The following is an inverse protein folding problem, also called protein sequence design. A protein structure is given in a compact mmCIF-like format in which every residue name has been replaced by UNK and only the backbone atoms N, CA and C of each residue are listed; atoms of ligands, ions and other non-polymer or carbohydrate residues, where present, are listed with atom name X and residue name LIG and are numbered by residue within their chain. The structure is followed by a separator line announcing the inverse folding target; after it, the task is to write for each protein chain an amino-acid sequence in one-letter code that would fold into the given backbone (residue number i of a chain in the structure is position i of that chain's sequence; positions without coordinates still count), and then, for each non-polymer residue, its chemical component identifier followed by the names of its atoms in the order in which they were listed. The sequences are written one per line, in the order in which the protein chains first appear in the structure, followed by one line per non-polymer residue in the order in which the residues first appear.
data_IF_081773561442
#
_entry.id   IF_081773561442
#
_cell.length_a   1.000
_cell.length_b   1.000
_cell.length_c   1.000
_cell.angle_alpha   90.00
_cell.angle_beta   90.00
_cell.angle_gamma   90.00
#
_symmetry.space_group_name_H-M   'P 1'
#
loop_
_entity.id
_entity.type
_entity.pdbx_description
1 polymer ?
#
# COMPACT_ATOMS: atom_id res chain seq x y z
N UNK A 1 54.05 16.94 90.48
CA UNK A 1 54.75 16.28 89.45
C UNK A 1 53.50 16.04 88.10
N UNK A 2 53.32 17.03 87.44
CA UNK A 2 52.66 17.37 86.27
C UNK A 2 53.26 15.86 84.81
N UNK A 3 52.60 15.14 84.36
CA UNK A 3 53.42 14.82 82.78
C UNK A 3 52.86 15.50 81.38
N UNK A 4 53.50 15.83 81.06
CA UNK A 4 53.37 16.30 79.56
C UNK A 4 52.71 15.89 78.13
N UNK A 5 51.90 17.14 78.10
CA UNK A 5 51.31 17.26 76.79
C UNK A 5 51.95 16.76 75.65
N UNK A 6 51.35 15.96 74.66
CA UNK A 6 51.73 15.76 73.39
C UNK A 6 51.15 16.79 72.02
N UNK A 7 52.26 16.82 71.25
CA UNK A 7 51.89 17.73 70.29
C UNK A 7 50.98 17.06 69.11
N UNK A 8 50.08 18.13 68.61
CA UNK A 8 49.23 16.95 67.29
C UNK A 8 49.89 17.13 66.28
N UNK A 9 49.97 16.09 65.56
CA UNK A 9 50.27 15.82 64.54
C UNK A 9 49.46 16.83 63.19
N UNK A 10 49.75 17.03 62.28
CA UNK A 10 48.69 18.02 61.60
C UNK A 10 48.51 16.77 60.36
N UNK A 11 47.93 16.02 60.08
CA UNK A 11 47.19 15.28 58.73
C UNK A 11 47.12 16.25 57.89
N UNK A 12 47.75 16.49 56.70
CA UNK A 12 47.15 16.98 55.45
C UNK A 12 46.41 16.09 54.67
N UNK A 13 45.10 16.66 54.96
CA UNK A 13 44.09 15.57 53.63
C UNK A 13 44.17 16.20 52.23
N UNK A 14 44.79 15.21 51.71
CA UNK A 14 44.57 15.67 49.78
C UNK A 14 43.58 15.18 49.34
N UNK A 15 42.60 16.65 49.06
CA UNK A 15 41.01 16.18 48.70
C UNK A 15 41.34 15.74 47.10
N UNK A 16 41.05 14.25 46.92
CA UNK A 16 41.38 14.09 45.35
C UNK A 16 39.93 14.15 44.99
N UNK A 17 39.42 15.18 44.42
CA UNK A 17 37.69 15.78 43.93
C UNK A 17 37.85 14.72 42.45
N UNK A 18 37.10 13.51 42.86
CA UNK A 18 36.60 12.63 41.45
C UNK A 18 35.10 13.44 41.02
N UNK A 19 35.42 13.91 39.60
CA UNK A 19 34.59 14.49 38.98
C UNK A 19 33.45 13.35 38.30
N UNK A 20 32.78 13.38 38.62
CA UNK A 20 31.72 12.45 37.92
C UNK A 20 31.41 13.27 36.87
N UNK A 21 31.92 12.49 35.42
CA UNK A 21 31.16 12.93 34.56
C UNK A 21 29.65 11.97 34.66
N UNK A 22 28.37 12.34 35.17
CA UNK A 22 27.29 12.11 34.26
C UNK A 22 27.08 12.30 32.91
N UNK A 23 27.17 11.07 32.03
CA UNK A 23 26.65 10.73 31.32
C UNK A 23 25.46 10.88 31.39
N UNK A 24 24.31 11.43 31.03
CA UNK A 24 22.95 11.10 31.28
C UNK A 24 22.76 10.76 29.69
N UNK A 25 22.32 9.52 29.84
CA UNK A 25 21.66 9.18 29.01
C UNK A 25 20.32 9.77 29.27
N UNK A 26 20.05 10.87 28.57
CA UNK A 26 18.44 11.10 27.70
C UNK A 26 17.88 9.88 27.45
N UNK A 27 17.06 9.14 28.37
CA UNK A 27 16.10 8.11 27.84
C UNK A 27 14.84 9.10 26.93
N UNK A 28 14.82 8.68 25.77
CA UNK A 28 14.62 9.39 24.88
C UNK A 28 13.07 8.52 24.93
N UNK A 29 12.40 9.74 25.54
CA UNK A 29 10.77 9.21 25.47
C UNK A 29 10.08 8.43 24.24
N UNK A 30 9.85 7.24 24.91
CA UNK A 30 9.24 6.23 23.71
C UNK A 30 8.06 6.78 22.76
N UNK A 31 7.52 7.81 23.28
CA UNK A 31 6.07 8.17 22.95
C UNK A 31 6.64 9.86 21.94
N UNK A 32 7.69 10.49 21.45
CA UNK A 32 7.51 11.28 20.71
C UNK A 32 7.78 10.94 19.30
N UNK A 33 6.79 11.01 18.53
CA UNK A 33 6.99 10.59 16.68
C UNK A 33 8.49 11.10 16.56
N UNK A 34 8.96 9.92 15.42
CA UNK A 34 10.48 9.91 14.87
C UNK A 34 9.90 11.51 13.97
N UNK A 35 11.31 12.09 13.68
CA UNK A 35 11.91 13.61 13.13
C UNK A 35 11.33 13.57 12.15
N UNK A 36 10.27 14.79 11.42
CA UNK A 36 10.35 14.83 10.18
C UNK A 36 11.84 14.55 9.28
N UNK A 37 11.58 13.45 8.05
CA UNK A 37 12.94 13.69 7.26
C UNK A 37 13.28 14.85 6.50
N UNK A 38 14.28 15.24 6.20
CA UNK A 38 14.91 15.68 5.86
C UNK A 38 14.40 15.88 4.15
N UNK A 39 14.24 17.26 3.58
CA UNK A 39 13.81 16.79 1.95
C UNK A 39 14.54 17.95 1.00
N UNK A 40 14.88 17.46 -0.28
CA UNK A 40 15.51 18.71 -1.07
C UNK A 40 15.12 19.64 -1.35
N UNK A 41 14.79 20.49 -2.68
CA UNK A 41 14.29 21.41 -2.94
C UNK A 41 12.91 20.88 -3.78
N UNK A 42 11.87 21.38 -3.21
CA UNK A 42 10.34 21.09 -3.67
C UNK A 42 10.57 21.47 -4.89
N UNK A 43 9.92 20.01 -6.26
CA UNK A 43 9.67 20.86 -7.68
C UNK A 43 8.31 21.34 -7.63
N UNK A 44 8.17 22.07 -8.89
CA UNK A 44 6.58 22.39 -9.07
C UNK A 44 6.01 21.49 -9.66
N UNK A 45 5.01 21.01 -9.06
CA UNK A 45 4.39 19.49 -9.74
C UNK A 45 3.24 20.47 -10.01
N UNK A 46 2.86 20.09 -11.33
CA UNK A 46 0.73 20.70 -11.72
C UNK A 46 -0.20 19.05 -11.76
N UNK A 47 0.46 17.91 -11.89
CA UNK A 47 -0.33 17.21 -11.53
C UNK A 47 -0.08 15.80 -10.78
N UNK A 48 -0.74 14.79 -10.55
CA UNK A 48 0.03 13.71 -9.74
C UNK A 48 0.09 12.51 -10.73
N UNK A 49 -0.66 12.75 -12.24
CA UNK A 49 -0.51 11.15 -12.83
C UNK A 49 0.89 10.58 -13.19
N UNK A 50 2.46 11.21 -13.64
CA UNK A 50 3.71 10.66 -13.51
C UNK A 50 4.59 10.31 -11.95
N UNK A 51 3.90 10.27 -10.75
CA UNK A 51 5.05 10.46 -9.96
C UNK A 51 5.47 9.11 -9.51
N UNK A 52 6.76 9.18 -9.47
CA UNK A 52 7.69 7.85 -9.75
C UNK A 52 7.98 7.54 -8.14
N UNK A 53 6.98 6.74 -7.23
CA UNK A 53 7.81 6.68 -5.98
C UNK A 53 8.87 5.59 -5.75
N UNK A 54 9.98 5.97 -4.94
CA UNK A 54 11.09 4.85 -4.44
C UNK A 54 10.64 3.56 -4.27
N UNK A 55 9.44 3.37 -3.39
CA UNK A 55 8.73 1.83 -3.33
C UNK A 55 8.49 1.61 -5.18
N UNK A 56 8.25 1.62 -5.72
CA UNK A 56 7.68 1.07 -7.26
C UNK A 56 8.66 0.14 -7.34
N UNK A 57 9.87 -0.03 -7.37
CA UNK A 57 10.41 -1.50 -7.74
C UNK A 57 9.84 -2.26 -6.51
N UNK A 58 9.45 -2.16 -5.45
CA UNK A 58 9.32 -3.82 -4.79
C UNK A 58 7.47 -4.26 -5.08
N UNK A 59 6.99 -3.23 -5.60
CA UNK A 59 5.17 -3.63 -5.89
C UNK A 59 5.27 -3.72 -7.46
N UNK A 60 4.23 -4.82 -8.01
CA UNK A 60 4.14 -4.78 -9.25
C UNK A 60 3.47 -3.74 -10.03
N UNK A 61 3.94 -3.70 -10.81
CA UNK A 61 3.39 -2.11 -11.89
C UNK A 61 1.97 -3.00 -12.67
N UNK A 62 1.08 -1.98 -13.37
CA UNK A 62 -0.20 -2.11 -13.96
C UNK A 62 -0.08 -3.23 -14.66
N UNK A 63 1.45 -3.32 -16.14
CA UNK A 63 1.23 -4.65 -16.88
C UNK A 63 1.58 -5.61 -16.07
N UNK A 64 2.03 -5.55 -15.38
CA UNK A 64 2.72 -6.91 -14.21
C UNK A 64 1.53 -7.53 -13.23
N UNK A 65 0.87 -6.63 -12.95
CA UNK A 65 -0.59 -6.94 -12.27
C UNK A 65 -1.66 -7.70 -13.39
N UNK A 66 -1.79 -7.31 -14.67
CA UNK A 66 -2.22 -7.86 -15.56
C UNK A 66 -1.33 -9.15 -15.89
N UNK A 67 -0.14 -9.23 -16.01
CA UNK A 67 0.07 -10.54 -16.36
C UNK A 67 -0.10 -11.61 -14.69
N UNK A 68 -0.01 -11.41 -13.76
CA UNK A 68 -0.36 -12.07 -12.77
C UNK A 68 -1.97 -12.58 -12.67
N UNK A 69 -3.03 -11.71 -12.89
CA UNK A 69 -4.55 -12.04 -12.86
C UNK A 69 -5.29 -13.10 -13.95
N UNK A 70 -3.82 -12.75 -15.75
CA UNK A 70 -3.76 -13.77 -16.16
C UNK A 70 -3.07 -15.29 -15.85
N UNK A 71 -2.37 -15.10 -15.43
CA UNK A 71 -1.25 -15.87 -15.01
C UNK A 71 -2.43 -16.80 -13.89
N UNK A 72 -3.31 -16.70 -12.97
CA UNK A 72 -4.23 -16.88 -11.79
C UNK A 72 -5.25 -17.58 -12.45
N UNK A 73 -6.02 -16.84 -13.54
CA UNK A 73 -7.21 -17.27 -14.51
C UNK A 73 -6.77 -18.65 -14.81
N UNK A 74 -5.24 -18.89 -15.36
CA UNK A 74 -5.04 -20.55 -16.23
C UNK A 74 -4.81 -21.14 -15.32
N UNK A 75 -4.02 -20.88 -13.89
CA UNK A 75 -4.08 -21.43 -12.61
C UNK A 75 -5.36 -22.34 -12.28
N UNK A 76 -6.36 -21.14 -11.87
CA UNK A 76 -8.08 -21.65 -11.89
C UNK A 76 -8.58 -22.71 -13.02
N UNK A 77 -8.28 -22.52 -14.28
CA UNK A 77 -8.83 -23.04 -15.32
C UNK A 77 -8.36 -24.62 -15.66
N UNK A 78 -6.53 -24.48 -15.15
CA UNK A 78 -6.24 -26.09 -15.04
C UNK A 78 -7.05 -26.78 -13.22
N UNK A 79 -7.23 -25.85 -12.55
CA UNK A 79 -7.81 -26.61 -11.23
C UNK A 79 -9.61 -27.22 -11.51
N UNK A 80 -10.19 -26.09 -12.26
CA UNK A 80 -11.57 -26.53 -13.08
C UNK A 80 -11.49 -27.66 -13.70
N UNK A 81 -10.68 -27.64 -14.51
CA UNK A 81 -10.34 -28.53 -15.13
C UNK A 81 -10.44 -30.07 -14.88
N UNK A 82 -10.36 -30.43 -13.87
CA UNK A 82 -9.92 -31.55 -13.27
C UNK A 82 -11.18 -32.10 -12.16
N UNK A 83 -12.07 -31.36 -12.29
CA UNK A 83 -13.10 -31.65 -12.04
C UNK A 83 -14.03 -31.49 -13.15
N UNK A 84 -13.67 -31.79 -14.57
CA UNK A 84 -14.83 -31.62 -16.02
C UNK A 84 -15.74 -30.20 -16.38
N UNK A 85 -14.81 -29.25 -15.36
CA UNK A 85 -15.41 -27.57 -15.45
C UNK A 85 -14.21 -27.05 -16.52
N UNK A 86 -14.78 -25.73 -17.33
CA UNK A 86 -14.00 -24.86 -17.63
C UNK A 86 -14.59 -23.84 -16.80
N UNK A 87 -13.32 -23.01 -17.20
CA UNK A 87 -13.47 -21.76 -16.10
C UNK A 87 -12.62 -20.39 -17.59
N UNK A 88 -13.66 -19.80 -17.68
CA UNK A 88 -13.71 -18.88 -18.38
C UNK A 88 -12.21 -17.92 -18.17
N UNK A 89 -11.13 -17.57 -18.85
CA UNK A 89 -10.62 -16.57 -19.06
C UNK A 89 -10.95 -15.13 -19.00
N UNK A 90 -10.91 -14.42 -17.90
CA UNK A 90 -11.23 -13.07 -17.93
C UNK A 90 -9.95 -12.03 -19.01
N UNK A 91 -10.46 -12.23 -20.28
CA UNK A 91 -9.81 -11.12 -21.48
C UNK A 91 -10.06 -10.20 -20.60
N UNK A 92 -9.47 -9.43 -19.80
CA UNK A 92 -9.56 -7.64 -19.26
C UNK A 92 -9.15 -7.20 -20.65
N UNK A 93 -9.78 -6.19 -21.32
CA UNK A 93 -9.90 -5.39 -22.15
C UNK A 93 -8.11 -4.98 -21.85
N UNK A 94 -7.15 -4.90 -22.63
CA UNK A 94 -6.07 -3.89 -22.12
C UNK A 94 -6.36 -2.75 -21.78
N UNK A 95 -6.36 -2.85 -20.33
CA UNK A 95 -6.51 -1.64 -19.59
C UNK A 95 -6.23 -0.76 -19.82
N UNK A 96 -6.68 0.33 -20.77
CA UNK A 96 -6.19 1.65 -20.47
C UNK A 96 -5.34 2.17 -19.27
N UNK A 97 -3.91 2.42 -19.32
CA UNK A 97 -2.88 2.55 -18.63
C UNK A 97 -3.56 3.17 -17.08
N UNK A 98 -4.12 2.55 -16.20
CA UNK A 98 -4.72 2.83 -14.80
C UNK A 98 -3.89 4.16 -14.23
N UNK A 99 -3.79 4.98 -14.31
CA UNK A 99 -2.86 6.03 -14.07
C UNK A 99 -3.22 6.04 -12.34
N UNK A 100 -2.76 4.90 -11.64
CA UNK A 100 -2.79 4.54 -10.41
C UNK A 100 -2.63 5.84 -9.23
N UNK A 101 -1.17 6.34 -9.66
CA UNK A 101 -1.46 7.36 -8.81
C UNK A 101 -2.19 8.98 -9.40
N UNK A 102 -2.80 8.97 -10.57
CA UNK A 102 -3.44 10.18 -11.09
C UNK A 102 -4.09 10.82 -9.64
N UNK A 103 -4.61 10.31 -8.55
CA UNK A 103 -5.37 10.59 -7.53
C UNK A 103 -4.29 10.60 -6.05
N UNK A 104 -3.35 10.28 -6.36
CA UNK A 104 -2.78 9.99 -4.99
C UNK A 104 -2.89 11.57 -3.92
N UNK A 105 -2.83 12.70 -4.99
CA UNK A 105 -3.03 13.17 -3.56
C UNK A 105 -4.48 14.61 -3.49
N UNK A 106 -5.76 13.80 -4.37
CA UNK A 106 -7.12 14.15 -4.54
C UNK A 106 -7.10 14.97 -6.18
N UNK A 107 -7.83 15.14 -6.63
CA UNK A 107 -7.90 15.92 -7.74
C UNK A 107 -6.96 16.83 -8.36
N UNK A 108 -5.76 16.33 -9.32
CA UNK A 108 -4.82 17.52 -9.93
C UNK A 108 -4.62 17.79 -11.00
N UNK A 109 -5.48 16.34 -12.13
CA UNK A 109 -5.61 16.93 -13.75
C UNK A 109 -6.88 17.83 -14.16
N UNK A 110 -6.34 18.96 -14.47
CA UNK A 110 -6.74 20.18 -15.71
C UNK A 110 -7.81 19.58 -16.24
N UNK A 111 -7.71 19.21 -16.84
CA UNK A 111 -8.41 18.54 -17.65
C UNK A 111 -9.38 17.02 -17.43
N UNK A 112 -9.49 16.65 -17.19
CA UNK A 112 -10.14 15.79 -16.33
C UNK A 112 -11.42 16.50 -15.41
N UNK A 113 -10.73 17.57 -14.85
CA UNK A 113 -11.81 18.58 -13.90
C UNK A 113 -12.33 19.06 -14.31
N UNK A 114 -11.66 19.75 -15.67
CA UNK A 114 -12.94 20.60 -16.69
C UNK A 114 -14.06 20.09 -17.38
N UNK A 115 -13.82 18.54 -17.54
CA UNK A 115 -14.64 17.33 -18.33
C UNK A 115 -15.63 16.51 -17.55
N UNK A 116 -15.14 16.37 -16.30
CA UNK A 116 -15.74 15.05 -15.13
C UNK A 116 -16.29 15.68 -14.02
N UNK A 117 -15.46 16.75 -13.78
CA UNK A 117 -15.37 17.58 -12.24
C UNK A 117 -14.63 16.35 -11.16
N UNK A 118 -15.30 15.72 -10.77
CA UNK A 118 -14.50 14.91 -9.40
C UNK A 118 -14.82 13.24 -10.04
N UNK A 119 -15.45 13.10 -10.92
CA UNK A 119 -15.93 11.65 -11.44
C UNK A 119 -14.12 11.38 -11.78
N UNK A 120 -14.33 9.69 -11.63
CA UNK A 120 -12.60 9.32 -11.91
C UNK A 120 -12.89 8.71 -13.54
N UNK A 121 -12.18 9.09 -14.47
CA UNK A 121 -12.34 8.48 -15.85
C UNK A 121 -11.73 7.26 -15.82
N UNK A 122 -11.11 6.41 -14.88
CA UNK A 122 -10.84 5.27 -14.70
C UNK A 122 -12.11 4.08 -14.79
N UNK A 123 -13.13 4.72 -13.71
CA UNK A 123 -14.23 4.21 -13.77
C UNK A 123 -15.54 4.52 -13.69
N UNK A 124 -15.36 5.91 -14.35
CA UNK A 124 -16.30 6.35 -15.54
C UNK A 124 -16.91 5.56 -16.35
N UNK A 125 -17.89 5.26 -16.48
CA UNK A 125 -18.78 4.55 -17.58
C UNK A 125 -18.09 3.28 -17.91
N UNK A 126 -17.51 2.45 -17.33
CA UNK A 126 -16.97 1.07 -17.44
C UNK A 126 -18.11 0.04 -17.19
N UNK A 127 -18.54 -0.98 -17.77
CA UNK A 127 -19.26 -1.25 -18.06
C UNK A 127 -19.18 -2.43 -16.91
N UNK A 128 -19.75 -3.07 -15.97
CA UNK A 128 -19.35 -4.24 -15.16
C UNK A 128 -19.96 -5.64 -15.61
N UNK A 129 -17.82 -6.16 -15.99
CA UNK A 129 -18.15 -7.14 -16.87
C UNK A 129 -19.20 -8.15 -16.34
N UNK A 130 -19.78 -9.15 -17.28
CA UNK A 130 -20.65 -10.10 -16.86
C UNK A 130 -20.14 -10.98 -16.28
N UNK A 131 -20.82 -11.16 -15.03
CA UNK A 131 -20.51 -12.59 -14.04
C UNK A 131 -21.19 -13.84 -14.69
N UNK A 132 -19.69 -14.50 -15.31
CA UNK A 132 -20.36 -15.88 -14.94
C UNK A 132 -21.35 -16.48 -14.61
N UNK A 133 -22.20 -17.11 -15.38
CA UNK A 133 -23.20 -18.07 -14.75
C UNK A 133 -22.99 -19.18 -14.52
N UNK A 134 -22.46 -19.86 -13.09
CA UNK A 134 -21.80 -20.93 -12.73
C UNK A 134 -22.85 -21.88 -12.30
N UNK A 135 -23.22 -23.10 -12.35
CA UNK A 135 -23.80 -23.58 -11.94
C UNK A 135 -23.24 -24.19 -10.19
N UNK A 136 -24.21 -25.28 -10.11
CA UNK A 136 -23.74 -25.04 -8.40
C UNK A 136 -22.53 -25.99 -7.79
N UNK A 137 -22.38 -26.99 -8.46
CA UNK A 137 -20.79 -27.83 -8.67
C UNK A 137 -20.04 -27.02 -8.89
N UNK A 138 -20.10 -26.67 -10.05
CA UNK A 138 -18.98 -25.06 -10.43
C UNK A 138 -18.54 -24.30 -9.46
N UNK A 139 -19.66 -23.89 -8.51
CA UNK A 139 -19.48 -22.28 -7.51
C UNK A 139 -18.82 -23.51 -6.05
N UNK A 140 -18.79 -24.64 -5.76
CA UNK A 140 -18.31 -25.29 -5.04
C UNK A 140 -16.66 -25.88 -5.51
N UNK A 141 -16.51 -26.31 -6.75
CA UNK A 141 -15.59 -26.12 -7.24
C UNK A 141 -14.25 -25.19 -7.00
N UNK A 142 -15.13 -23.87 -7.64
CA UNK A 142 -14.15 -22.68 -7.85
C UNK A 142 -14.00 -22.02 -5.99
N UNK A 143 -14.79 -21.92 -5.57
CA UNK A 143 -14.52 -21.44 -4.02
C UNK A 143 -14.55 -22.63 -2.50
N UNK A 144 -14.61 -23.62 -2.96
CA UNK A 144 -14.44 -24.70 -2.10
C UNK A 144 -14.69 -24.24 -0.84
N UNK A 145 -16.24 -24.08 -0.17
CA UNK A 145 -16.85 -23.26 0.69
C UNK A 145 -16.75 -24.23 2.43
N UNK A 146 -16.54 -25.64 1.81
CA UNK A 146 -17.14 -26.46 2.90
C UNK A 146 -15.42 -26.77 3.24
N UNK A 147 -15.04 -26.54 4.70
CA UNK A 147 -13.77 -26.38 5.38
C UNK A 147 -13.79 -27.05 6.69
N UNK A 148 -13.01 -28.17 6.85
CA UNK A 148 -13.37 -28.84 8.65
C UNK A 148 -13.09 -27.31 9.66
N UNK A 149 -13.81 -26.68 10.81
CA UNK A 149 -13.46 -25.61 11.79
C UNK A 149 -12.76 -25.95 12.38
N UNK A 150 -12.49 -27.69 12.64
CA UNK A 150 -11.11 -27.88 13.72
C UNK A 150 -9.68 -28.21 13.34
N UNK A 151 -9.89 -27.86 12.16
CA UNK A 151 -8.47 -27.90 11.47
C UNK A 151 -8.09 -26.74 10.58
N UNK A 152 -6.67 -26.32 10.62
CA UNK A 152 -5.96 -25.03 10.42
C UNK A 152 -6.52 -24.92 8.88
N UNK A 153 -6.58 -23.88 8.40
CA UNK A 153 -6.54 -23.41 7.14
C UNK A 153 -5.66 -23.61 6.39
N UNK A 154 -5.12 -23.99 5.31
CA UNK A 154 -3.47 -23.99 5.14
C UNK A 154 -3.45 -22.37 4.27
N UNK A 155 -2.27 -21.89 4.83
CA UNK A 155 -1.41 -20.35 4.22
C UNK A 155 -0.45 -20.28 3.19
N UNK A 156 0.15 -21.65 2.85
CA UNK A 156 0.99 -21.93 1.76
C UNK A 156 0.52 -22.97 1.21
N UNK A 157 0.89 -23.04 -0.47
CA UNK A 157 0.61 -24.61 -1.61
C UNK A 157 0.99 -25.62 -0.75
N UNK A 158 2.53 -25.43 -0.18
CA UNK A 158 3.01 -26.69 0.15
C UNK A 158 2.39 -27.61 1.62
N UNK A 159 1.82 -26.32 2.80
CA UNK A 159 0.65 -26.68 3.58
C UNK A 159 -0.38 -26.97 3.19
N UNK A 160 -0.96 -26.67 1.66
CA UNK A 160 -2.25 -27.16 1.18
C UNK A 160 -2.13 -28.68 0.63
N UNK A 161 -0.96 -28.66 0.43
CA UNK A 161 -0.98 -30.34 -0.41
C UNK A 161 -0.65 -31.10 0.67
N UNK A 162 -0.29 -31.10 1.96
CA UNK A 162 -0.43 -31.83 3.47
C UNK A 162 -1.99 -31.39 3.92
N UNK A 163 -2.53 -30.73 3.46
CA UNK A 163 -3.88 -30.35 4.21
C UNK A 163 -4.79 -31.34 4.32
N UNK A 164 -5.79 -31.57 5.06
CA UNK A 164 -6.82 -32.71 4.87
C UNK A 164 -8.55 -31.80 5.35
N UNK A 165 -7.88 -30.47 5.51
CA UNK A 165 -9.04 -29.56 6.11
C UNK A 165 -10.69 -29.77 4.81
N UNK A 166 -9.69 -29.72 3.55
CA UNK A 166 -10.84 -29.84 2.76
C UNK A 166 -12.43 -30.96 3.18
N UNK A 167 -13.68 -30.47 3.10
CA UNK A 167 -14.62 -31.50 3.14
C UNK A 167 -15.27 -31.64 1.97
N UNK A 168 -15.52 -30.56 0.79
CA UNK A 168 -16.08 -30.38 -0.34
C UNK A 168 -15.39 -31.50 -1.15
N UNK A 169 -16.38 -32.73 -1.60
CA UNK A 169 -16.29 -33.64 -2.61
C UNK A 169 -17.35 -33.36 -3.77
N UNK A 170 -16.77 -33.26 -4.97
CA UNK A 170 -17.27 -33.08 -6.24
C UNK A 170 -16.76 -34.20 -7.44
N UNK A 171 -17.81 -35.28 -7.88
CA UNK A 171 -17.04 -35.99 -8.69
C UNK A 171 -16.29 -37.32 -8.05
N UNK A 172 -16.60 -37.20 -7.22
CA UNK A 172 -15.43 -38.26 -6.03
C UNK A 172 -14.12 -37.65 -6.02
N UNK A 173 -14.30 -36.49 -6.39
CA UNK A 173 -12.45 -35.86 -5.86
C UNK A 173 -12.69 -34.78 -4.77
N UNK A 174 -11.85 -34.91 -3.83
CA UNK A 174 -11.83 -33.52 -2.98
C UNK A 174 -11.25 -32.30 -3.73
N UNK A 175 -12.22 -31.03 -3.10
CA UNK A 175 -12.18 -29.82 -3.61
C UNK A 175 -11.09 -29.21 -2.65
N UNK A 176 -9.72 -28.62 -3.24
CA UNK A 176 -9.23 -27.81 -2.58
C UNK A 176 -9.58 -26.92 -1.32
N UNK A 177 -9.01 -26.65 -0.06
CA UNK A 177 -9.78 -25.74 1.10
C UNK A 177 -9.56 -24.26 0.30
N UNK A 178 -11.12 -24.24 0.33
CA UNK A 178 -11.14 -22.51 -0.13
C UNK A 178 -11.42 -22.73 -1.89
N UNK A 179 -11.10 -23.88 -2.77
CA UNK A 179 -11.79 -24.04 -3.95
C UNK A 179 -10.29 -24.12 -5.08
N UNK A 180 -10.58 -23.63 -6.08
CA UNK A 180 -9.79 -23.46 -7.41
C UNK A 180 -9.18 -22.17 -6.86
N UNK A 181 -9.78 -20.96 -7.05
CA UNK A 181 -9.38 -19.78 -6.77
C UNK A 181 -8.29 -19.38 -5.29
N UNK A 182 -8.26 -20.21 -4.31
CA UNK A 182 -7.21 -20.43 -3.09
C UNK A 182 -6.19 -20.87 -3.63
N UNK A 183 -6.26 -22.11 -4.16
CA UNK A 183 -5.47 -22.90 -4.63
C UNK A 183 -4.55 -21.88 -5.55
N UNK A 184 -5.12 -21.30 -6.66
CA UNK A 184 -4.20 -20.62 -7.35
C UNK A 184 -3.51 -19.24 -6.60
N UNK A 185 -4.27 -18.93 -5.90
CA UNK A 185 -3.42 -17.57 -5.40
C UNK A 185 -2.25 -18.38 -4.55
N UNK A 186 -2.77 -19.38 -3.67
CA UNK A 186 -1.18 -19.77 -3.03
C UNK A 186 -0.35 -20.43 -3.76
N UNK A 187 -0.39 -21.28 -5.25
CA UNK A 187 0.83 -21.50 -6.01
C UNK A 187 1.17 -20.07 -6.37
N UNK A 188 0.38 -19.24 -6.74
CA UNK A 188 1.40 -17.60 -7.05
C UNK A 188 1.91 -16.87 -6.18
N UNK A 189 1.38 -16.77 -5.00
CA UNK A 189 1.75 -16.21 -3.70
C UNK A 189 2.17 -16.20 -2.41
N UNK A 190 2.23 -17.62 -2.11
CA UNK A 190 2.71 -17.72 -1.00
C UNK A 190 3.05 -19.72 -1.50
N UNK A 191 3.91 -19.77 -2.11
CA UNK A 191 3.96 -21.59 -2.16
C UNK A 191 4.66 -21.84 -1.34
N UNK A 192 5.74 -21.30 -0.42
CA UNK A 192 5.54 -22.11 1.00
C UNK A 192 5.69 -21.40 1.74
N UNK A 193 5.42 -21.70 3.24
CA UNK A 193 5.33 -21.35 4.50
C UNK A 193 6.25 -20.20 5.10
N UNK A 194 7.61 -20.08 4.24
CA UNK A 194 8.30 -18.85 4.60
C UNK A 194 8.20 -18.19 3.54
N UNK A 195 6.75 -17.50 2.53
CA UNK A 195 6.85 -16.69 1.62
C UNK A 195 6.37 -15.43 2.32
N UNK A 196 7.34 -14.61 1.94
CA UNK A 196 6.91 -12.78 2.46
C UNK A 196 5.44 -12.69 1.56
N UNK A 197 4.44 -12.07 2.15
CA UNK A 197 3.28 -11.68 2.06
C UNK A 197 3.43 -10.67 1.04
N UNK A 198 3.32 -10.80 0.10
CA UNK A 198 2.74 -9.79 -0.92
C UNK A 198 2.60 -8.19 -0.37
N UNK A 199 1.97 -7.95 0.21
CA UNK A 199 0.96 -6.70 0.91
C UNK A 199 2.10 -6.09 1.77
N UNK A 200 3.09 -6.77 1.93
CA UNK A 200 3.98 -6.00 3.03
C UNK A 200 4.76 -4.94 2.15
N UNK A 201 5.63 -4.98 1.00
CA UNK A 201 5.99 -3.70 0.46
C UNK A 201 4.65 -2.49 0.62
N UNK A 202 3.52 -3.01 0.04
CA UNK A 202 2.71 -1.93 0.14
C UNK A 202 2.21 -1.74 1.25
N UNK A 203 2.08 -1.91 2.77
CA UNK A 203 2.36 -1.97 3.64
C UNK A 203 3.52 -0.31 4.28
N UNK A 204 4.37 -0.46 3.58
CA UNK A 204 5.39 0.23 3.90
C UNK A 204 4.77 1.90 2.14
N UNK A 205 4.16 1.80 1.76
CA UNK A 205 3.52 2.58 0.96
C UNK A 205 2.32 3.50 1.98
N UNK A 206 1.73 2.36 1.82
CA UNK A 206 1.12 2.93 3.31
C UNK A 206 1.24 4.01 4.37
N UNK A 207 2.09 3.37 5.07
CA UNK A 207 2.85 4.11 6.05
C UNK A 207 3.36 5.40 5.71
N UNK A 208 4.21 5.39 4.12
CA UNK A 208 5.04 6.84 4.39
C UNK A 208 4.20 7.74 3.79
N UNK A 209 2.98 7.47 3.28
CA UNK A 209 1.57 8.14 2.87
C UNK A 209 0.97 8.90 4.82
N UNK A 210 0.72 8.06 5.31
CA UNK A 210 0.20 8.28 6.34
C UNK A 210 0.80 9.15 7.24
N UNK A 211 2.25 9.01 7.38
CA UNK A 211 3.20 9.83 7.81
C UNK A 211 3.39 11.29 7.30
N UNK A 212 3.52 11.14 6.03
CA UNK A 212 3.36 12.24 5.11
C UNK A 212 2.57 13.38 5.20
N UNK A 213 1.22 12.72 4.95
CA UNK A 213 0.17 13.38 5.89
C UNK A 213 0.07 14.23 6.50
N UNK A 214 0.47 14.24 7.81
CA UNK A 214 0.52 14.58 9.44
C UNK A 214 2.28 15.38 9.44
N UNK A 215 2.95 15.47 8.51
CA UNK A 215 4.01 16.04 8.27
C UNK A 215 3.84 17.50 8.31
N UNK A 216 4.39 18.56 9.36
CA UNK A 216 3.68 19.89 9.29
C UNK A 216 4.01 20.86 8.15
N UNK A 217 4.76 20.67 7.03
CA UNK A 217 4.91 20.98 5.85
C UNK A 217 3.96 20.72 4.84
N UNK A 218 3.24 19.74 4.80
CA UNK A 218 1.94 19.05 4.31
C UNK A 218 0.63 19.06 5.00
N UNK A 219 0.86 19.85 6.19
CA UNK A 219 -0.36 19.96 6.75
C UNK A 219 -0.47 21.74 6.51
N UNK A 220 0.69 22.67 6.30
CA UNK A 220 1.18 24.02 5.90
C UNK A 220 0.53 23.71 4.42
N UNK A 221 0.61 23.10 3.41
CA UNK A 221 0.03 23.55 2.28
C UNK A 221 -1.24 22.88 2.11
N UNK A 222 -1.65 22.28 2.73
CA UNK A 222 -3.18 21.40 3.05
C UNK A 222 -3.94 23.11 3.31
N UNK A 223 -3.04 23.73 4.50
CA UNK A 223 -3.96 24.81 4.71
C UNK A 223 -3.82 26.03 3.63
N UNK A 224 -2.62 25.95 2.69
CA UNK A 224 -2.71 27.39 1.78
C UNK A 224 -3.73 26.87 0.93
N UNK A 225 -3.55 25.62 0.43
CA UNK A 225 -4.85 25.06 -0.50
C UNK A 225 -6.40 25.12 0.31
N UNK A 226 -6.47 25.16 0.84
CA UNK A 226 -7.91 25.10 2.53
C UNK A 226 -7.91 26.75 2.12
N UNK A 227 -6.96 27.81 2.15
CA UNK A 227 -7.30 29.05 2.41
C UNK A 227 -7.95 30.02 0.88
N UNK A 228 -7.23 28.97 -0.16
CA UNK A 228 -7.13 29.32 -1.24
C UNK A 228 -8.65 29.26 -1.82
N UNK A 229 -9.47 27.47 -1.42
CA UNK A 229 -10.66 27.00 -1.71
C UNK A 229 -11.77 28.25 -1.11
N UNK A 230 -11.23 28.96 -0.13
CA UNK A 230 -12.18 29.78 0.66
C UNK A 230 -12.41 30.95 0.16
N UNK A 231 -11.09 31.72 -0.53
CA UNK A 231 -11.09 32.65 -1.16
C UNK A 231 -12.15 32.74 -2.21
N UNK A 232 -12.15 31.42 -2.63
CA UNK A 232 -13.87 31.51 -4.20
C UNK A 232 -14.82 30.34 -3.69
N UNK A 233 -15.20 30.97 -1.90
CA UNK A 233 -16.37 30.18 -1.87
C UNK A 233 -16.66 28.77 -1.49
N UNK A 234 -15.71 27.91 -1.42
CA UNK A 234 -15.64 27.07 -1.06
C UNK A 234 -15.25 26.42 0.53
N UNK A 235 -15.83 25.63 1.51
CA UNK A 235 -15.28 25.13 2.51
C UNK A 235 -14.60 24.01 1.84
N UNK A 236 -13.51 23.32 2.25
CA UNK A 236 -12.74 22.43 2.46
C UNK A 236 -11.10 22.48 2.93
N UNK A 237 -11.55 21.12 3.69
CA UNK A 237 -10.01 20.83 4.30
C UNK A 237 -9.25 19.43 4.44
N UNK A 238 -9.73 18.94 3.35
CA UNK A 238 -9.36 17.77 2.96
C UNK A 238 -8.94 17.26 0.87
N UNK A 239 -7.75 17.73 0.95
CA UNK A 239 -7.67 17.55 -0.95
C UNK A 239 -8.06 16.60 -1.36
N UNK A 240 -8.30 15.29 -1.18
CA UNK A 240 -8.58 14.12 -1.17
C UNK A 240 -10.07 13.74 -1.54
N UNK A 241 -11.01 14.52 -1.05
CA UNK A 241 -12.47 14.43 -1.12
C UNK A 241 -12.97 15.57 -1.94
N UNK A 242 -14.34 15.16 -2.06
CA UNK A 242 -14.62 16.75 -2.89
C UNK A 242 -15.28 17.54 -2.05
N UNK A 243 -15.12 18.97 -1.68
CA UNK A 243 -16.42 19.37 -0.77
C UNK A 243 -17.35 19.46 -0.84
N UNK A 244 -18.41 19.66 0.29
CA UNK A 244 -19.27 19.53 0.70
C UNK A 244 -20.27 19.82 -0.03
N UNK A 245 -21.54 19.30 -0.76
CA UNK A 245 -22.42 18.91 -1.34
C UNK A 245 -21.91 18.68 -2.41
N UNK A 246 -20.92 18.13 -2.96
CA UNK A 246 -20.89 16.86 -3.95
C UNK A 246 -20.20 16.01 -3.58
N UNK A 247 -21.19 14.45 -4.22
CA UNK A 247 -21.31 13.54 -3.99
C UNK A 247 -21.74 12.32 -5.07
N UNK A 248 -21.40 10.85 -4.67
CA UNK A 248 -21.64 10.64 -5.82
C UNK A 248 -22.67 10.37 -6.58
N UNK A 249 -23.83 11.10 -6.76
CA UNK A 249 -25.08 11.33 -7.39
C UNK A 249 -24.73 12.55 -8.06
N UNK A 250 -23.97 13.38 -7.93
CA UNK A 250 -23.51 14.83 -8.98
C UNK A 250 -21.81 15.05 -8.92
N UNK A 251 -20.99 13.78 -8.83
CA UNK A 251 -19.65 13.94 -9.53
C UNK A 251 -19.02 15.02 -10.33
N UNK A 252 -20.11 15.31 -11.76
CA UNK A 252 -19.73 15.25 -13.03
C UNK A 252 -20.71 16.37 -13.43
N UNK A 253 -21.60 17.05 -12.37
CA UNK A 253 -22.85 17.95 -12.63
C UNK A 253 -21.65 19.43 -12.51
N UNK A 254 -22.41 20.35 -13.71
CA UNK A 254 -22.15 21.72 -13.87
C UNK A 254 -20.92 22.50 -12.16
N UNK A 255 -21.84 21.98 -11.09
CA UNK A 255 -21.72 22.79 -10.18
C UNK A 255 -20.21 21.84 -9.44
N UNK A 256 -20.25 20.87 -9.66
CA UNK A 256 -18.72 19.91 -9.54
C UNK A 256 -18.04 20.14 -10.37
N UNK A 257 -17.92 20.46 -11.52
CA UNK A 257 -17.05 20.50 -12.75
C UNK A 257 -16.22 22.13 -12.04
N UNK A 258 -16.74 23.20 -12.25
CA UNK A 258 -16.89 24.40 -11.65
C UNK A 258 -15.81 24.37 -10.58
N UNK A 259 -16.59 23.57 -9.35
CA UNK A 259 -15.68 23.23 -7.70
C UNK A 259 -14.15 22.73 -8.22
N UNK A 260 -14.29 21.61 -9.07
CA UNK A 260 -12.81 20.96 -9.53
C UNK A 260 -12.29 22.15 -10.10
N UNK A 261 -12.27 22.13 -10.85
CA UNK A 261 -11.94 23.73 -11.63
C UNK A 261 -10.60 24.47 -10.57
N UNK A 262 -11.52 24.81 -9.56
CA UNK A 262 -11.30 26.03 -8.75
C UNK A 262 -10.15 25.32 -7.81
N UNK A 263 -10.17 23.43 -7.88
CA UNK A 263 -9.74 23.41 -6.50
C UNK A 263 -8.37 22.42 -7.42
N UNK A 264 -8.31 22.17 -8.78
CA UNK A 264 -6.95 21.90 -9.11
C UNK A 264 -6.27 23.09 -9.08
N UNK A 265 -6.78 24.45 -9.87
CA UNK A 265 -5.90 25.79 -9.76
C UNK A 265 -5.41 25.86 -7.90
N UNK A 266 -6.62 25.37 -7.25
CA UNK A 266 -5.66 25.84 -5.52
C UNK A 266 -4.52 24.96 -5.53
N UNK A 267 -4.34 23.88 -5.80
CA UNK A 267 -3.31 22.78 -5.72
C UNK A 267 -2.42 23.01 -6.59
N UNK A 268 -2.42 23.87 -7.68
CA UNK A 268 -1.66 24.38 -8.42
C UNK A 268 -0.56 25.74 -7.94
N UNK A 269 -1.72 26.70 -7.81
CA UNK A 269 -0.90 28.08 -6.87
C UNK A 269 -0.14 27.81 -5.90
N UNK A 270 -0.54 26.63 -5.00
CA UNK A 270 -0.07 26.63 -4.02
C UNK A 270 0.90 25.12 -3.70
N UNK A 271 1.71 24.81 -4.48
CA UNK A 271 2.53 23.38 -5.13
C UNK A 271 2.13 22.46 -4.33
N UNK A 272 0.77 21.95 -3.25
CA UNK A 272 0.26 21.21 -3.05
C UNK A 272 1.03 19.81 -3.35
N UNK A 273 1.11 19.14 -4.44
CA UNK A 273 1.15 17.98 -4.94
C UNK A 273 2.62 17.82 -5.18
N UNK A 274 3.85 19.16 -5.00
CA UNK A 274 4.82 19.24 -5.32
C UNK A 274 5.92 19.03 -4.04
N UNK A 275 4.62 19.45 -2.96
CA UNK A 275 5.32 19.44 -1.24
C UNK A 275 4.83 18.55 -1.16
N UNK A 276 3.55 17.48 -0.96
CA UNK A 276 3.31 16.34 -0.49
C UNK A 276 3.88 15.29 -1.30
N UNK A 277 4.40 15.48 -2.71
CA UNK A 277 5.18 14.46 -3.34
C UNK A 277 6.60 14.16 -2.25
N UNK A 278 7.30 15.20 -2.43
CA UNK A 278 8.76 15.77 -1.98
C UNK A 278 8.85 15.13 -0.64
N UNK A 279 7.83 15.61 0.11
CA UNK A 279 8.29 14.95 1.58
C UNK A 279 7.51 13.56 1.55
N UNK A 280 6.08 12.89 0.90
CA UNK A 280 5.92 11.28 1.08
C UNK A 280 7.71 10.63 0.14
N UNK A 281 7.78 11.04 -0.52
CA UNK A 281 9.31 10.36 -0.91
C UNK A 281 10.50 10.60 -0.17
N UNK A 282 10.39 11.55 0.87
CA UNK A 282 11.42 11.57 1.87
C UNK A 282 11.15 10.19 2.62
N UNK A 283 9.60 10.08 3.60
CA UNK A 283 9.15 8.98 4.18
C UNK A 283 9.51 7.61 3.52
N UNK A 284 9.20 7.50 2.51
CA UNK A 284 9.34 6.17 1.66
C UNK A 284 10.97 5.67 1.55
N UNK A 285 12.11 7.00 1.48
CA UNK A 285 13.36 6.50 1.44
C UNK A 285 13.97 6.11 2.61
N UNK A 286 13.34 6.71 3.86
CA UNK A 286 13.78 6.29 5.10
C UNK A 286 13.13 4.37 5.38
N UNK A 287 12.19 4.44 4.81
CA UNK A 287 11.50 2.98 4.91
C UNK A 287 11.98 2.11 4.35
N UNK A 288 12.60 2.65 2.93
CA UNK A 288 13.53 1.62 2.45
C UNK A 288 15.00 1.41 3.46
N UNK A 289 15.20 2.03 3.73
CA UNK A 289 16.87 2.04 4.55
C UNK A 289 16.37 1.22 5.63
N UNK A 290 15.48 1.52 6.59
CA UNK A 290 14.72 0.51 7.63
C UNK A 290 14.76 -0.75 7.55
N UNK A 291 14.12 -1.06 5.58
CA UNK A 291 13.68 -2.29 6.07
C UNK A 291 14.26 -3.07 5.02
N UNK A 292 15.20 -3.01 4.55
CA UNK A 292 16.03 -2.82 2.80
C UNK A 292 16.27 -4.47 3.27
N UNK A 293 16.56 -5.56 3.69
CA UNK A 293 16.36 -6.55 3.89
C UNK A 293 15.13 -7.26 3.54
N UNK A 294 14.53 -6.86 4.16
CA UNK A 294 12.27 -7.36 3.97
C UNK A 294 12.54 -6.93 2.22
N UNK A 295 12.48 -5.83 1.49
CA UNK A 295 12.46 -5.24 0.97
C UNK A 295 13.07 -5.90 -0.32
N UNK A 296 14.26 -5.93 -0.37
CA UNK A 296 14.93 -7.27 -0.93
C UNK A 296 14.76 -8.24 -1.39
N UNK A 297 14.13 -9.22 -0.16
CA UNK A 297 13.56 -10.55 -0.42
C UNK A 297 11.93 -9.86 -1.11
N UNK A 298 10.91 -8.82 -0.88
CA UNK A 298 10.23 -8.97 -1.37
C UNK A 298 9.94 -8.47 -3.26
N UNK A 299 11.35 -8.23 -3.66
CA UNK A 299 11.54 -7.83 -5.20
C UNK A 299 12.17 -9.17 -5.67
N UNK A 300 13.28 -9.73 -4.61
CA UNK A 300 13.42 -11.08 -5.57
C UNK A 300 12.05 -12.45 -5.63
N UNK A 301 11.45 -11.95 -5.13
CA UNK A 301 10.18 -13.04 -4.80
C UNK A 301 8.80 -12.43 -5.87
N UNK A 302 8.60 -10.92 -6.35
CA UNK A 302 7.95 -10.60 -7.31
C UNK A 302 8.79 -11.09 -8.88
N UNK A 303 10.08 -10.75 -8.46
CA UNK A 303 10.84 -11.48 -9.73
C UNK A 303 10.56 -12.65 -10.32
N UNK A 304 10.47 -14.10 -8.97
CA UNK A 304 10.35 -15.25 -9.23
C UNK A 304 8.68 -15.55 -9.55
N UNK A 305 7.86 -14.64 -9.09
CA UNK A 305 6.35 -14.83 -9.80
C UNK A 305 6.10 -14.16 -10.78
N UNK A 306 6.64 -13.31 -11.54
CA UNK A 306 6.79 -12.81 -12.43
C UNK A 306 7.30 -13.92 -13.48
N UNK A 307 8.13 -14.50 -13.31
CA UNK A 307 9.02 -15.61 -14.39
C UNK A 307 7.79 -17.07 -14.03
N UNK A 308 7.26 -17.38 -13.07
CA UNK A 308 6.64 -18.47 -13.15
C UNK A 308 4.85 -17.92 -14.07
N UNK A 309 4.70 -16.56 -13.79
CA UNK A 309 3.35 -16.38 -14.33
C UNK A 309 3.65 -16.31 -15.77
N UNK A 310 4.84 -15.37 -16.62
CA UNK A 310 5.07 -16.48 -17.81
C UNK A 310 5.08 -17.12 -18.29
N UNK A 311 5.70 -18.34 -17.50
CA UNK A 311 5.48 -19.66 -18.13
C UNK A 311 4.02 -20.21 -18.07
N UNK A 312 3.34 -20.30 -17.52
CA UNK A 312 1.87 -20.29 -16.95
C UNK A 312 1.48 -19.63 -18.26
N UNK A 313 1.24 -18.82 -18.61
CA UNK A 313 0.45 -17.89 -19.60
C UNK A 313 0.72 -18.48 -20.63
N UNK A 314 2.37 -18.57 -21.11
CA UNK A 314 3.31 -19.43 -22.48
C UNK A 314 2.48 -20.99 -22.35
N UNK A 315 2.74 -21.72 -21.42
CA UNK A 315 1.21 -23.01 -21.46
C UNK A 315 0.41 -23.16 -21.31
N UNK A 316 -0.45 -21.99 -21.16
CA UNK A 316 -2.05 -21.97 -21.11
C UNK A 316 -2.09 -21.48 -22.53
N UNK A 317 -1.30 -21.12 -23.46
CA UNK A 317 -1.61 -20.55 -24.81
C UNK A 317 -1.84 -21.48 -25.75
#
# INVERSE_FOLDING_TARGET
MFPPRPTPLVLTASAVALTLLLTGCSASDADDPPPEPAIGAVPALLESRSLAFPLAPYVPDARQLGMLDEAQDVLVDQCMRRYGFRYQLRRKAASAEKHGESRRYGLSDAAAAARLGYENPDTAGAPKPPGQALGPNEQLVLHGLEVDPSKPVPMSQDEAEKSDAATTVVGGRKVPAGGCLRESALKLYAPTADTLDSMVPHSFGFDGFARSRKDSRVVKAIGAWSACMAEHGYTADNPMDPPPGINDTNLSGAQAIATAKQDVACKQRTNLVGTWYTVETAYQKQLIERNAETLDRARKQLDERMRLAASLIAAGA
#
